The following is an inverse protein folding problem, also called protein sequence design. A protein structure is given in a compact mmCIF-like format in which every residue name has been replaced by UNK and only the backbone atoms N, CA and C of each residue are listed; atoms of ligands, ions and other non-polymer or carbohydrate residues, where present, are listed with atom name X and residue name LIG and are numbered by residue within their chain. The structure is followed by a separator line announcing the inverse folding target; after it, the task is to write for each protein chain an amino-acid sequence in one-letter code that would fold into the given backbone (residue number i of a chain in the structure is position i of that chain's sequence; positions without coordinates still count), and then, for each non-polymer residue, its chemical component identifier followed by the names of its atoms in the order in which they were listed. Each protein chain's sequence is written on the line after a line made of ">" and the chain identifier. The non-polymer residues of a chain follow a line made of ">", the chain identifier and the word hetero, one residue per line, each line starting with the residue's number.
data_IF_942781210735
#
_entry.id   IF_942781210735
#
_cell.length_a   1.000
_cell.length_b   1.000
_cell.length_c   1.000
_cell.angle_alpha   90.00
_cell.angle_beta   90.00
_cell.angle_gamma   90.00
#
_symmetry.space_group_name_H-M   'P 1'
#
loop_
_entity.id
_entity.type
_entity.pdbx_description
1 polymer ?
#
# COMPACT_ATOMS: atom_id res chain seq x y z
N UNK A 1 16.63 -23.27 13.37
CA UNK A 1 15.85 -23.27 12.48
C UNK A 1 16.23 -22.79 11.54
N UNK A 2 15.81 -23.12 11.32
CA UNK A 2 15.82 -22.28 10.02
C UNK A 2 14.97 -21.80 9.97
N UNK A 3 15.27 -21.40 9.51
CA UNK A 3 14.83 -20.56 9.79
C UNK A 3 14.71 -20.20 8.28
N UNK A 4 14.66 -20.41 8.11
CA UNK A 4 14.27 -20.35 6.93
C UNK A 4 13.98 -18.93 6.33
N UNK A 5 14.09 -18.26 5.40
CA UNK A 5 13.30 -17.13 5.29
C UNK A 5 12.24 -17.57 4.66
N UNK A 6 11.04 -17.12 5.22
CA UNK A 6 9.98 -17.85 4.59
C UNK A 6 9.87 -17.46 3.33
N UNK A 7 8.81 -17.25 2.04
CA UNK A 7 8.18 -16.81 1.46
C UNK A 7 7.77 -15.55 2.24
N UNK A 8 7.90 -14.18 1.30
CA UNK A 8 6.89 -12.85 1.71
C UNK A 8 5.85 -12.91 1.30
N UNK A 9 5.16 -12.76 2.55
CA UNK A 9 3.88 -12.67 2.20
C UNK A 9 3.27 -11.17 1.93
N UNK A 10 2.00 -10.89 1.84
CA UNK A 10 1.57 -9.82 1.42
C UNK A 10 1.23 -8.67 2.81
N UNK A 11 1.08 -9.63 3.79
CA UNK A 11 1.05 -9.09 5.03
C UNK A 11 2.46 -8.79 5.60
N UNK A 12 3.43 -9.46 5.22
CA UNK A 12 4.40 -9.50 5.45
C UNK A 12 5.31 -7.90 4.86
N UNK A 13 5.32 -7.79 3.56
CA UNK A 13 5.09 -6.64 3.04
C UNK A 13 4.29 -5.42 3.80
N UNK A 14 3.36 -5.29 3.93
CA UNK A 14 2.99 -4.50 4.60
C UNK A 14 3.54 -4.01 6.07
N UNK A 15 3.74 -4.91 6.86
CA UNK A 15 4.35 -4.59 7.84
C UNK A 15 6.47 -4.29 8.02
N UNK A 16 6.12 -4.94 6.73
CA UNK A 16 7.99 -4.20 6.10
C UNK A 16 7.37 -2.66 6.13
N UNK A 17 6.50 -2.08 5.22
CA UNK A 17 6.03 -0.80 4.76
C UNK A 17 6.15 0.20 6.24
N UNK A 18 5.15 -0.27 7.28
CA UNK A 18 5.30 0.30 8.67
C UNK A 18 6.37 0.17 9.27
N UNK A 19 7.45 -0.34 9.09
CA UNK A 19 8.50 -0.47 9.74
C UNK A 19 9.96 0.47 9.12
N UNK A 20 9.31 0.72 7.33
CA UNK A 20 10.21 1.87 6.26
C UNK A 20 11.35 0.65 6.00
N UNK A 21 10.72 -0.39 5.57
CA UNK A 21 11.59 -1.43 5.02
C UNK A 21 11.34 -1.95 3.74
N UNK A 22 12.07 -2.45 2.80
CA UNK A 22 11.60 -2.95 1.92
C UNK A 22 11.66 -4.05 1.42
N UNK A 23 10.60 -4.49 1.08
CA UNK A 23 10.40 -5.91 0.88
C UNK A 23 9.57 -5.99 -0.49
N UNK A 24 9.18 -7.34 -0.63
CA UNK A 24 8.19 -7.77 -2.18
C UNK A 24 7.91 -9.43 -1.74
N UNK A 25 6.69 -8.96 -1.91
CA UNK A 25 5.71 -10.65 -1.98
C UNK A 25 4.98 -11.05 -3.56
N UNK A 26 5.17 -11.68 -4.73
CA UNK A 26 4.75 -11.30 -5.68
C UNK A 26 4.51 -10.21 -6.25
N UNK A 27 3.24 -9.78 -6.32
CA UNK A 27 3.20 -8.77 -7.77
C UNK A 27 2.40 -6.98 -6.14
N UNK A 28 3.25 -7.32 -5.04
CA UNK A 28 3.17 -6.16 -3.85
C UNK A 28 4.70 -5.75 -3.42
N UNK A 29 4.99 -5.19 -3.33
CA UNK A 29 6.02 -4.35 -3.25
C UNK A 29 6.17 -2.85 -2.20
N UNK A 30 7.51 -2.79 -1.42
CA UNK A 30 7.41 -2.00 -0.84
C UNK A 30 9.06 -1.26 -0.70
N UNK A 31 9.47 0.15 -1.09
CA UNK A 31 10.97 0.74 -0.69
C UNK A 31 10.84 0.51 0.42
N UNK A 32 10.04 0.88 1.15
CA UNK A 32 10.45 1.47 2.87
C UNK A 32 9.32 2.77 2.65
N UNK A 33 9.22 3.22 1.69
CA UNK A 33 8.65 5.10 1.09
C UNK A 33 7.19 4.52 0.89
N UNK A 34 7.09 3.62 -0.40
CA UNK A 34 5.47 3.58 -1.03
C UNK A 34 5.78 2.12 -0.51
N UNK A 35 4.43 2.23 -1.36
CA UNK A 35 3.77 0.26 -1.35
C UNK A 35 3.02 0.46 -2.94
N UNK A 36 3.74 -0.88 -3.46
CA UNK A 36 3.03 -1.15 -4.74
C UNK A 36 2.44 -2.01 -4.69
N UNK A 37 1.00 -1.77 -6.05
CA UNK A 37 0.84 -3.18 -6.72
C UNK A 37 1.35 -3.23 -7.57
N UNK A 38 1.65 -4.14 -8.46
CA UNK A 38 2.05 -4.33 -9.84
C UNK A 38 2.87 -3.06 -10.17
N UNK A 39 2.42 -1.93 -10.40
CA UNK A 39 3.59 -0.69 -10.17
C UNK A 39 2.52 0.86 -10.32
N UNK A 40 1.45 0.38 -9.56
CA UNK A 40 0.72 1.50 -9.28
C UNK A 40 1.18 1.43 -7.43
N UNK A 41 1.33 3.05 -6.87
CA UNK A 41 1.79 3.33 -5.67
C UNK A 41 0.11 3.53 -5.22
N UNK A 42 -0.03 2.36 -4.08
CA UNK A 42 -1.24 2.41 -3.14
C UNK A 42 -1.13 2.90 -1.49
N UNK A 43 -0.03 3.48 -1.66
CA UNK A 43 0.84 4.00 0.21
C UNK A 43 1.74 4.50 -0.11
N UNK A 44 1.90 5.41 0.87
CA UNK A 44 3.07 6.50 0.86
C UNK A 44 3.35 7.10 2.03
N UNK A 45 4.59 6.65 3.02
CA UNK A 45 4.90 7.80 3.88
C UNK A 45 4.54 9.41 3.52
N UNK A 46 4.23 9.91 4.35
CA UNK A 46 4.33 11.62 4.31
C UNK A 46 4.42 11.89 5.23
N UNK A 47 5.50 12.15 5.70
CA UNK A 47 6.07 12.72 7.26
C UNK A 47 6.12 11.84 7.74
N UNK A 48 5.47 11.69 9.30
CA UNK A 48 4.86 10.63 9.93
C UNK A 48 4.19 9.99 9.86
N UNK A 49 2.99 10.41 8.97
CA UNK A 49 1.95 9.66 8.62
C UNK A 49 2.13 8.66 7.17
N UNK A 50 1.43 7.32 7.80
CA UNK A 50 1.14 6.74 6.53
C UNK A 50 0.22 6.96 5.75
N UNK A 51 -0.02 7.35 4.64
CA UNK A 51 -0.78 7.17 3.51
C UNK A 51 -1.80 6.46 2.58
N UNK A 52 -2.90 5.78 2.79
CA UNK A 52 -2.77 4.95 1.59
C UNK A 52 -4.05 5.44 0.96
N UNK A 53 -3.65 5.53 -0.51
CA UNK A 53 -4.77 5.62 -1.36
C UNK A 53 -5.45 4.64 -1.88
N UNK A 54 -7.06 5.17 -1.89
CA UNK A 54 -7.82 4.22 -1.50
C UNK A 54 -8.78 3.69 -3.40
N UNK A 55 -7.83 2.90 -3.90
CA UNK A 55 -8.39 2.76 -5.04
C UNK A 55 -9.50 2.08 -5.21
N UNK A 56 -10.12 1.55 -4.33
CA UNK A 56 -11.38 0.17 -4.23
C UNK A 56 -12.63 1.40 -3.43
N UNK A 57 -12.03 2.79 -3.67
CA UNK A 57 -13.51 3.33 -3.22
C UNK A 57 -14.74 3.74 -4.25
N UNK A 58 -15.45 3.57 -4.35
CA UNK A 58 -16.56 3.85 -5.24
C UNK A 58 -16.03 5.18 -6.38
N UNK A 59 -16.27 5.10 -7.62
CA UNK A 59 -16.26 6.25 -8.12
C UNK A 59 -14.67 6.14 -8.72
N UNK A 60 -14.13 5.44 -8.54
CA UNK A 60 -12.83 5.42 -8.91
C UNK A 60 -12.73 3.90 -10.33
N UNK A 61 -11.53 4.59 -10.82
CA UNK A 61 -11.69 3.41 -12.13
C UNK A 61 -11.32 2.60 -11.60
N UNK A 62 -11.74 1.25 -12.38
CA UNK A 62 -11.41 -0.26 -11.93
C UNK A 62 -9.93 -0.72 -11.78
N UNK A 63 -9.75 -1.43 -10.87
CA UNK A 63 -8.17 -1.63 -10.45
C UNK A 63 -8.23 -3.39 -10.68
N UNK A 64 -7.29 -4.09 -10.63
CA UNK A 64 -7.72 -5.41 -10.90
C UNK A 64 -7.79 -5.55 -9.29
N UNK A 65 -8.64 -7.21 -9.27
CA UNK A 65 -9.22 -7.80 -8.24
C UNK A 65 -7.78 -8.19 -6.85
N UNK A 66 -6.48 -8.18 -7.52
CA UNK A 66 -5.36 -8.16 -6.94
C UNK A 66 -4.81 -6.80 -6.15
N UNK A 67 -5.06 -5.53 -6.34
CA UNK A 67 -4.72 -4.30 -6.46
C UNK A 67 -5.85 -4.46 -5.35
N UNK A 68 -6.87 -4.05 -5.28
CA UNK A 68 -8.05 -4.34 -4.76
C UNK A 68 -7.81 -4.82 -3.46
N UNK A 69 -7.63 -6.55 -3.53
CA UNK A 69 -7.07 -6.76 -1.81
C UNK A 69 -5.41 -6.40 -1.26
N UNK A 70 -4.87 -6.01 -2.10
CA UNK A 70 -3.66 -5.28 -1.60
C UNK A 70 -3.93 -3.90 -1.10
N UNK A 71 -4.58 -3.31 -1.32
CA UNK A 71 -5.27 -1.98 -0.55
C UNK A 71 -6.08 -2.26 0.40
N UNK A 72 -7.44 -3.04 0.19
CA UNK A 72 -7.46 -3.53 1.37
C UNK A 72 -6.83 -3.72 3.02
N UNK A 73 -5.65 -4.46 2.27
CA UNK A 73 -4.36 -4.99 3.35
C UNK A 73 -3.87 -3.81 3.96
N UNK A 74 -3.38 -2.94 3.19
CA UNK A 74 -2.83 -1.65 3.91
C UNK A 74 -4.25 -0.56 4.36
N UNK A 75 -5.50 -0.88 4.40
CA UNK A 75 -6.03 -0.53 4.76
C UNK A 75 -5.99 -0.49 6.38
N UNK A 76 -6.34 -1.59 6.76
CA UNK A 76 -6.40 -2.39 7.55
C UNK A 76 -4.82 -1.78 8.59
N UNK A 77 -4.22 -1.62 8.57
CA UNK A 77 -2.96 -1.07 9.30
C UNK A 77 -2.34 0.29 9.52
N UNK A 78 -3.44 1.03 8.90
CA UNK A 78 -3.43 3.05 9.50
C UNK A 78 -4.97 3.04 9.63
N UNK A 79 -5.03 4.42 10.49
CA UNK A 79 -5.82 4.98 10.83
C UNK A 79 -6.77 5.26 9.96
N UNK A 80 -8.45 5.58 9.88
CA UNK A 80 -9.04 5.87 8.83
C UNK A 80 -8.95 6.98 8.46
N UNK A 81 -8.17 8.17 9.15
CA UNK A 81 -7.91 9.60 8.87
C UNK A 81 -6.91 9.34 7.65
N UNK A 82 -5.99 8.39 7.56
CA UNK A 82 -5.19 8.15 6.77
C UNK A 82 -5.30 7.39 5.37
N UNK A 83 -6.71 7.13 5.43
CA UNK A 83 -7.36 6.54 4.08
C UNK A 83 -7.54 7.38 2.91
N UNK A 84 -6.82 7.69 2.13
CA UNK A 84 -7.19 9.05 1.33
C UNK A 84 -7.83 8.65 -0.14
N UNK A 85 -8.86 9.05 -0.32
CA UNK A 85 -9.96 8.72 -1.76
C UNK A 85 -8.77 9.41 -3.02
N UNK A 86 -8.40 8.66 -4.24
CA UNK A 86 -8.12 9.08 -5.08
C UNK A 86 -8.03 10.25 -5.19
N UNK A 87 -9.10 10.77 -5.91
CA UNK A 87 -9.76 12.08 -6.48
C UNK A 87 -9.20 13.08 -5.48
N UNK A 88 -9.21 12.85 -4.30
CA UNK A 88 -8.51 13.99 -3.46
C UNK A 88 -7.22 14.05 -3.23
N UNK A 89 -6.26 12.76 -3.81
CA UNK A 89 -4.78 12.80 -3.80
C UNK A 89 -4.59 13.65 -5.02
N UNK A 90 -5.36 12.90 -5.80
CA UNK A 90 -5.41 14.05 -7.27
C UNK A 90 -5.31 15.50 -7.27
N UNK A 91 -6.48 15.60 -6.93
CA UNK A 91 -6.70 17.43 -6.41
C UNK A 91 -5.59 18.19 -5.37
N UNK A 92 -4.59 17.63 -4.77
CA UNK A 92 -3.53 17.68 -3.59
C UNK A 92 -2.75 17.85 -4.56
N UNK A 93 -2.32 16.95 -5.99
CA UNK A 93 -1.08 17.09 -6.58
C UNK A 93 -0.25 15.57 -5.61
N UNK A 94 -0.80 14.63 -4.77
CA UNK A 94 0.11 13.42 -3.90
C UNK A 94 0.07 12.52 -5.08
N UNK A 95 -0.80 12.48 -5.78
CA UNK A 95 -0.62 11.26 -7.14
C UNK A 95 -0.95 12.15 -8.26
N UNK A 96 -0.50 11.26 -9.94
CA UNK A 96 -0.86 11.93 -10.89
C UNK A 96 -2.13 11.45 -11.69
#
# INVERSE_FOLDING_TARGET
>A
MEFNMPISTNENVVKAMMNRRSARAGNLATDGISLYSYNLEIARWIGAELIVFDYTATGNAYRSMTTSQHVGLAKRVVPKNNVMLVEFAEKTGLIK
#
